data_IF_550735590189
#
_entry.id   IF_550735590189
#
_cell.length_a   1.000
_cell.length_b   1.000
_cell.length_c   1.000
_cell.angle_alpha   90.00
_cell.angle_beta   90.00
_cell.angle_gamma   90.00
#
_symmetry.space_group_name_H-M   'P 1'
#
loop_
_entity.id
_entity.type
_entity.pdbx_description
1 polymer ?
#
# COMPACT_ATOMS: atom_id res chain seq x y z
N UNK A 1 8.55 -7.32 -4.57
CA UNK A 1 8.40 -8.84 -4.44
C UNK A 1 6.73 -9.29 -4.35
N UNK A 2 6.61 -10.14 -4.34
CA UNK A 2 5.23 -10.69 -3.94
C UNK A 2 4.98 -10.52 -2.36
N UNK A 3 3.87 -10.11 -1.95
CA UNK A 3 3.50 -10.39 -0.55
C UNK A 3 2.39 -11.59 -0.35
N UNK A 4 2.26 -12.38 -1.26
CA UNK A 4 1.93 -13.69 -1.01
C UNK A 4 2.67 -14.42 -1.90
N UNK A 5 3.00 -15.78 -1.40
CA UNK A 5 3.58 -16.80 -2.30
C UNK A 5 3.42 -18.36 -1.82
N UNK A 6 2.54 -18.70 -1.87
CA UNK A 6 1.18 -18.36 -2.07
C UNK A 6 0.71 -17.71 -1.17
N UNK A 7 0.17 -17.77 0.24
CA UNK A 7 0.05 -17.40 1.23
C UNK A 7 1.05 -16.34 1.86
N UNK A 8 0.57 -15.49 3.00
CA UNK A 8 0.92 -14.37 3.63
C UNK A 8 1.87 -14.38 4.56
N UNK A 9 2.03 -15.78 5.19
CA UNK A 9 3.26 -16.00 5.73
C UNK A 9 4.22 -16.28 5.38
N UNK A 10 4.41 -16.53 3.98
CA UNK A 10 5.37 -17.43 3.24
C UNK A 10 6.30 -15.31 2.77
N UNK A 11 5.21 -14.85 2.41
CA UNK A 11 5.44 -13.39 1.99
C UNK A 11 6.34 -12.59 2.99
N UNK A 12 5.53 -12.83 4.46
CA UNK A 12 6.58 -12.29 5.51
C UNK A 12 7.93 -12.94 5.86
N UNK A 13 7.92 -14.51 5.19
CA UNK A 13 9.49 -14.91 5.72
C UNK A 13 10.31 -14.35 4.39
N UNK A 14 9.91 -14.17 3.08
CA UNK A 14 10.50 -13.77 1.68
C UNK A 14 11.11 -11.99 2.26
N UNK A 15 9.98 -11.07 2.50
CA UNK A 15 10.50 -10.19 2.83
C UNK A 15 11.57 -9.70 4.20
N UNK A 16 11.72 -10.64 5.37
CA UNK A 16 12.38 -10.94 6.58
C UNK A 16 14.42 -11.39 5.79
N UNK A 17 13.97 -12.18 5.28
CA UNK A 17 14.93 -12.43 4.12
C UNK A 17 15.98 -11.95 3.39
N UNK A 18 14.63 -10.69 2.60
CA UNK A 18 15.28 -9.68 1.54
C UNK A 18 16.17 -8.84 2.53
N UNK A 19 15.74 -8.53 3.61
CA UNK A 19 15.81 -7.44 4.42
C UNK A 19 17.18 -8.03 5.29
N UNK A 20 17.39 -9.25 5.48
CA UNK A 20 18.60 -9.46 6.25
C UNK A 20 19.88 -9.83 5.10
N UNK A 21 19.56 -9.49 3.98
CA UNK A 21 20.30 -9.38 2.32
C UNK A 21 20.73 -8.02 2.17
N UNK A 22 20.30 -7.07 3.51
CA UNK A 22 20.70 -5.81 3.14
C UNK A 22 19.93 -5.09 1.59
N UNK A 23 18.60 -5.13 1.61
CA UNK A 23 17.66 -4.71 0.68
C UNK A 23 17.44 -3.39 1.33
N UNK A 24 17.42 -2.01 0.76
CA UNK A 24 17.06 -0.94 1.07
C UNK A 24 15.67 -0.56 1.15
N UNK A 25 14.57 -1.11 0.68
CA UNK A 25 13.50 -1.08 0.42
C UNK A 25 12.60 -2.33 -0.52
N UNK A 26 11.08 -2.56 0.09
CA UNK A 26 10.16 -3.48 -0.76
C UNK A 26 9.17 -2.80 -1.37
N UNK A 27 9.26 -2.93 -2.37
CA UNK A 27 7.86 -2.55 -3.15
C UNK A 27 6.96 -4.18 -3.12
N UNK A 28 5.67 -4.04 -2.74
CA UNK A 28 4.69 -5.13 -2.03
C UNK A 28 3.55 -5.12 -2.88
N UNK A 29 3.58 -6.25 -4.15
CA UNK A 29 2.61 -5.99 -4.50
C UNK A 29 2.40 -7.72 -4.69
N UNK A 30 1.28 -8.63 -5.01
CA UNK A 30 1.16 -10.08 -5.79
C UNK A 30 1.87 -10.03 -6.13
N UNK A 31 2.06 -11.75 -6.62
CA UNK A 31 2.52 -12.34 -7.14
C UNK A 31 1.90 -12.78 -8.70
N UNK A 32 2.53 -12.65 -9.93
CA UNK A 32 1.45 -13.06 -10.68
C UNK A 32 0.87 -14.38 -11.14
N UNK A 33 -0.37 -14.70 -10.81
CA UNK A 33 -1.13 -15.95 -11.16
C UNK A 33 -0.85 -16.70 -12.66
N UNK A 34 -0.59 -17.63 -11.84
CA UNK A 34 -0.26 -19.10 -13.17
C UNK A 34 -1.73 -19.19 -14.05
N UNK A 35 -2.65 -18.46 -13.54
CA UNK A 35 -3.97 -18.72 -13.51
C UNK A 35 -4.83 -17.52 -13.97
N UNK A 36 -5.41 -17.26 -14.74
CA UNK A 36 -6.11 -15.75 -15.62
C UNK A 36 -6.90 -15.01 -14.57
N UNK A 37 -7.53 -15.95 -13.67
CA UNK A 37 -8.35 -14.76 -12.52
C UNK A 37 -7.98 -14.53 -11.50
N UNK A 38 -7.68 -13.34 -11.24
CA UNK A 38 -6.99 -12.17 -9.51
C UNK A 38 -8.18 -12.66 -8.83
N UNK A 39 -8.45 -13.88 -8.58
CA UNK A 39 -9.50 -13.93 -6.89
C UNK A 39 -8.71 -13.45 -5.54
N UNK A 40 -9.85 -13.11 -5.12
CA UNK A 40 -8.70 -13.02 -3.81
C UNK A 40 -8.07 -14.12 -3.28
N UNK A 41 -6.63 -14.07 -3.19
CA UNK A 41 -5.88 -15.22 -3.02
C UNK A 41 -5.05 -15.48 -1.49
N UNK A 42 -5.44 -14.55 -0.71
CA UNK A 42 -5.26 -14.96 1.21
C UNK A 42 -6.59 -15.14 1.42
N UNK A 43 -6.59 -15.86 2.67
CA UNK A 43 -7.45 -16.30 3.72
C UNK A 43 -7.90 -15.77 4.71
N UNK A 44 -7.13 -14.62 4.84
CA UNK A 44 -7.17 -13.88 6.02
C UNK A 44 -7.25 -12.24 5.58
N UNK A 45 -8.22 -12.37 4.65
CA UNK A 45 -8.10 -10.62 4.21
C UNK A 45 -9.22 -10.06 5.21
N UNK A 46 -8.99 -8.85 5.75
CA UNK A 46 -10.35 -8.33 6.83
C UNK A 46 -11.47 -7.93 6.38
N UNK A 47 -12.40 -8.30 7.07
CA UNK A 47 -13.93 -7.86 6.18
C UNK A 47 -14.02 -6.20 5.92
N UNK A 48 -13.06 -5.20 6.93
CA UNK A 48 -13.71 -4.12 7.36
C UNK A 48 -11.99 -3.23 7.01
N UNK A 49 -11.04 -3.87 6.21
CA UNK A 49 -10.18 -3.61 5.54
C UNK A 49 -10.99 -2.67 4.07
N UNK A 50 -9.92 -1.18 4.19
CA UNK A 50 -10.91 -0.27 3.46
C UNK A 50 -10.33 -0.27 2.04
N UNK A 51 -8.69 -0.60 1.94
CA UNK A 51 -8.57 -0.84 0.41
C UNK A 51 -8.54 -2.77 -0.11
N UNK A 52 -7.56 -2.74 -0.80
CA UNK A 52 -7.94 -3.77 -1.50
C UNK A 52 -6.76 -4.98 -1.08
N UNK A 53 -7.02 -6.22 -1.41
CA UNK A 53 -6.30 -7.25 -0.67
C UNK A 53 -4.86 -7.23 -1.14
N UNK A 54 -4.53 -6.90 -2.32
CA UNK A 54 -2.97 -6.37 -2.37
C UNK A 54 -2.47 -5.19 -1.24
N UNK A 55 -2.82 -4.02 -1.40
CA UNK A 55 -3.20 -3.41 -0.56
C UNK A 55 -2.27 -3.56 1.40
N UNK A 56 -3.60 -4.62 1.36
CA UNK A 56 -3.35 -5.23 2.93
C UNK A 56 -2.02 -6.03 2.79
N UNK A 57 -1.47 -7.00 1.60
CA UNK A 57 0.20 -7.26 1.54
C UNK A 57 0.83 -6.20 2.46
N UNK A 58 1.27 -5.32 1.95
CA UNK A 58 1.68 -4.46 1.82
C UNK A 58 1.80 -3.77 3.52
N UNK A 59 0.52 -3.41 3.67
CA UNK A 59 0.46 -3.54 5.54
C UNK A 59 0.86 -4.56 6.64
N UNK A 60 0.84 -5.63 6.10
CA UNK A 60 1.31 -6.68 6.59
C UNK A 60 2.79 -7.10 6.75
N UNK A 61 3.39 -7.09 5.14
CA UNK A 61 4.79 -6.93 4.83
C UNK A 61 5.38 -5.89 6.47
N UNK A 62 4.75 -4.94 6.55
CA UNK A 62 5.42 -3.71 6.77
C UNK A 62 5.45 -3.85 8.28
N UNK A 63 4.73 -4.57 9.17
CA UNK A 63 4.61 -4.90 10.22
C UNK A 63 5.84 -6.23 10.98
N UNK A 64 6.38 -6.29 9.80
CA UNK A 64 7.21 -7.86 9.89
C UNK A 64 8.66 -7.37 9.46
N UNK A 65 8.67 -6.35 9.21
CA UNK A 65 9.99 -5.70 9.05
C UNK A 65 10.20 -3.91 9.01
N UNK A 66 11.75 -3.88 9.23
CA UNK A 66 12.45 -2.54 9.83
C UNK A 66 12.65 -1.80 8.29
N UNK A 67 12.52 -2.12 7.47
CA UNK A 67 13.27 -1.63 6.23
C UNK A 67 11.89 -0.74 5.53
N UNK A 68 11.67 0.16 4.54
CA UNK A 68 10.85 1.00 4.26
C UNK A 68 10.04 -0.06 3.24
N UNK A 69 8.60 0.50 3.26
CA UNK A 69 7.57 -0.72 2.35
C UNK A 69 7.25 0.27 1.48
N UNK A 70 6.76 0.19 0.66
CA UNK A 70 5.77 0.67 -0.44
C UNK A 70 4.52 -0.17 -0.78
N UNK A 71 3.50 0.25 -0.55
CA UNK A 71 2.29 -0.19 -0.78
C UNK A 71 1.45 -0.01 -1.86
N UNK A 72 0.46 -0.83 -2.54
CA UNK A 72 0.22 -0.11 -4.00
C UNK A 72 -1.34 -0.93 -4.20
N UNK A 73 -1.74 -0.64 -5.13
CA UNK A 73 -3.09 -0.98 -5.83
C UNK A 73 -4.49 -0.26 -5.56
N UNK A 74 -5.26 0.15 -7.03
CA UNK A 74 -6.20 0.40 -6.42
C UNK A 74 -6.83 1.80 -5.92
N UNK A 75 -5.25 2.57 -5.50
CA UNK A 75 -5.10 4.09 -5.13
C UNK A 75 -5.29 5.06 -6.18
N UNK A 76 -6.66 6.26 -6.05
CA UNK A 76 -6.98 7.10 -7.20
C UNK A 76 -6.74 8.48 -6.27
N UNK A 77 -6.67 8.69 -5.30
CA UNK A 77 -6.98 9.71 -4.18
C UNK A 77 -5.91 10.06 -3.12
N UNK A 78 -6.02 11.65 -3.34
CA UNK A 78 -4.98 12.11 -1.74
C UNK A 78 -5.32 11.49 -0.65
N UNK A 79 -6.37 11.06 -0.33
CA UNK A 79 -7.01 10.47 1.01
C UNK A 79 -6.79 9.12 1.27
N UNK A 80 -7.07 8.62 0.07
CA UNK A 80 -6.19 6.85 -0.36
C UNK A 80 -5.07 6.95 0.29
N UNK A 81 -4.18 7.57 -0.73
CA UNK A 81 -2.72 7.62 -0.29
C UNK A 81 -2.54 7.91 1.33
N UNK A 82 -2.93 8.89 1.26
CA UNK A 82 -2.64 9.97 3.01
C UNK A 82 -3.08 8.79 4.08
N UNK A 83 -4.18 8.04 4.14
CA UNK A 83 -4.60 7.17 4.59
C UNK A 83 -4.33 5.74 5.25
N UNK A 84 -2.99 5.39 4.15
CA UNK A 84 -2.74 4.26 4.11
C UNK A 84 -1.12 4.68 4.84
N UNK A 85 -0.49 6.03 4.32
CA UNK A 85 0.52 6.22 5.57
C UNK A 85 -0.05 6.60 7.09
N UNK A 86 -1.47 7.44 7.48
CA UNK A 86 -1.16 7.62 8.57
C UNK A 86 -1.85 6.93 9.41
N UNK A 87 -2.70 5.60 8.89
CA UNK A 87 -3.06 5.26 9.21
C UNK A 87 -2.97 3.12 9.35
N UNK A 88 -2.50 2.88 8.12
CA UNK A 88 -1.63 1.79 8.49
C UNK A 88 -0.28 1.05 8.41
N UNK A 89 0.63 2.45 8.57
CA UNK A 89 1.72 2.95 8.80
C UNK A 89 2.94 2.31 7.57
N UNK A 90 2.33 2.23 6.49
CA UNK A 90 3.04 2.06 5.15
C UNK A 90 4.34 3.40 4.89
N UNK A 91 5.16 3.44 4.71
CA UNK A 91 6.58 4.31 4.45
C UNK A 91 6.10 5.31 3.01
N UNK A 92 5.68 4.05 1.80
CA UNK A 92 5.31 4.99 0.42
C UNK A 92 3.80 3.76 0.22
N UNK A 93 3.29 5.21 -0.72
CA UNK A 93 2.23 4.51 -1.33
C UNK A 93 2.30 4.70 -3.15
N UNK A 94 2.32 3.71 -4.33
CA UNK A 94 2.62 3.46 -5.07
C UNK A 94 1.44 3.71 -6.00
N UNK A 95 1.33 4.62 -7.02
CA UNK A 95 0.60 5.11 -7.63
C UNK A 95 0.52 5.11 -9.47
N UNK A 96 -0.22 4.25 -10.09
CA UNK A 96 -0.04 4.20 -11.73
C UNK A 96 -1.38 4.56 -12.09
N UNK A 97 -2.16 3.84 -12.72
CA UNK A 97 -2.90 4.33 -13.56
C UNK A 97 -4.11 5.51 -13.23
N UNK A 98 -4.14 6.28 -11.98
CA UNK A 98 -4.41 7.16 -11.75
C UNK A 98 -3.56 8.47 -12.12
N UNK A 99 -2.39 8.28 -12.08
CA UNK A 99 -1.49 9.25 -12.79
C UNK A 99 -1.79 9.65 -14.30
N UNK A 100 -1.84 8.10 -14.28
CA UNK A 100 -1.66 8.47 -16.25
C UNK A 100 -3.16 8.59 -16.59
N UNK A 101 -4.78 8.83 -15.94
CA UNK A 101 -5.96 8.93 -16.14
C UNK A 101 -6.25 10.44 -15.78
N UNK A 102 -5.44 10.98 -14.69
CA UNK A 102 -6.12 12.07 -14.49
C UNK A 102 -4.37 13.13 -14.86
N UNK A 103 -4.86 14.36 -15.93
CA UNK A 103 -3.55 15.11 -16.26
C UNK A 103 -2.77 15.64 -14.52
N UNK A 104 -1.80 15.89 -14.65
CA UNK A 104 -1.22 16.95 -13.42
C UNK A 104 -1.89 16.38 -11.97
N UNK A 105 -2.13 14.33 -11.75
CA UNK A 105 -2.39 14.28 -10.66
C UNK A 105 -1.84 14.89 -9.41
N UNK A 106 -0.31 14.73 -9.55
CA UNK A 106 0.50 15.20 -8.08
C UNK A 106 -0.03 16.68 -7.78
N UNK A 107 -0.01 17.91 -8.96
CA UNK A 107 -0.90 18.92 -8.76
C UNK A 107 -2.43 18.98 -7.73
N UNK A 108 -2.97 18.10 -8.41
CA UNK A 108 -4.36 17.95 -7.37
C UNK A 108 -4.42 17.31 -6.00
N UNK A 109 -3.61 16.66 -6.07
CA UNK A 109 -3.31 16.18 -4.64
C UNK A 109 -2.87 17.06 -3.62
N UNK A 110 -1.57 17.49 -4.02
CA UNK A 110 -0.99 18.09 -3.30
C UNK A 110 -2.29 19.39 -2.34
N UNK A 111 -3.25 20.28 -3.49
CA UNK A 111 -4.37 21.06 -3.36
C UNK A 111 -4.98 20.39 -2.21
N UNK A 112 -5.47 19.10 -2.29
CA UNK A 112 -6.49 18.37 -2.04
C UNK A 112 -5.93 17.86 -0.55
N UNK A 113 -4.69 17.70 -0.19
CA UNK A 113 -3.94 17.48 1.04
C UNK A 113 -3.81 19.11 1.70
N UNK A 114 -3.37 20.10 0.82
CA UNK A 114 -3.36 21.19 1.80
C UNK A 114 -4.81 21.92 2.69
N UNK A 115 -5.90 21.30 1.63
CA UNK A 115 -7.28 21.82 2.10
C UNK A 115 -8.02 20.68 3.17
N UNK A 116 -7.15 19.51 3.43
CA UNK A 116 -7.71 18.47 4.49
C UNK A 116 -7.37 19.24 5.56
N UNK A 117 -5.83 19.36 5.57
CA UNK A 117 -4.58 19.84 6.42
C UNK A 117 -5.48 21.29 7.03
N UNK A 118 -5.85 22.06 6.35
CA UNK A 118 -6.74 23.13 6.69
C UNK A 118 -8.22 22.82 7.74
N UNK A 119 -8.67 22.32 7.18
CA UNK A 119 -9.58 21.80 7.87
C UNK A 119 -9.69 21.01 9.63
N UNK A 120 -8.67 19.58 9.49
CA UNK A 120 -8.05 19.02 11.08
C UNK A 120 -7.14 20.63 11.60
N UNK A 121 -6.60 21.55 10.90
CA UNK A 121 -6.65 22.75 12.30
C UNK A 121 -7.86 23.50 12.51
N UNK A 122 -8.48 23.48 11.62
CA UNK A 122 -10.33 24.76 12.44
C UNK A 122 -10.89 23.41 13.53
N UNK A 123 -11.08 22.43 13.10
CA UNK A 123 -11.38 21.59 14.14
C UNK A 123 -11.19 21.33 15.41
N UNK A 124 -9.73 21.61 15.59
CA UNK A 124 -8.51 21.46 16.86
C UNK A 124 -8.58 22.59 17.81
N UNK A 125 -9.21 23.58 17.28
CA UNK A 125 -8.50 24.96 17.73
C UNK A 125 -10.15 25.83 18.20
#
# INVERSE_FOLDING_TARGET
>A
MSGNDPEVEDGIEMAKFLEQMGLDLLHVSNGVPKEVKQAVKISNYPSDFPFHWITFLGTEIKKAVSIPVIAVYGIKTEKQASRLLEEFDVDFVAVGRAMIFYPNWMKKCRKDFEKRMRQKKNENG
#
